data_IF_410206810450
#
_entry.id   IF_410206810450
#
_cell.length_a   1.000
_cell.length_b   1.000
_cell.length_c   1.000
_cell.angle_alpha   90.00
_cell.angle_beta   90.00
_cell.angle_gamma   90.00
#
_symmetry.space_group_name_H-M   'P 1'
#
loop_
_entity.id
_entity.type
_entity.pdbx_description
1 polymer ?
#
# COMPACT_ATOMS: atom_id res chain seq x y z
N UNK A 1 -14.30 30.37 -50.90
CA UNK A 1 -13.48 29.35 -50.04
C UNK A 1 -13.48 28.96 -48.41
N UNK A 2 -13.96 29.83 -47.77
CA UNK A 2 -14.35 30.25 -46.25
C UNK A 2 -15.16 28.93 -46.06
N UNK A 3 -16.50 28.95 -46.83
CA UNK A 3 -17.96 28.59 -46.45
C UNK A 3 -17.60 27.42 -46.20
N UNK A 4 -16.97 26.50 -47.13
CA UNK A 4 -17.17 25.42 -46.98
C UNK A 4 -16.56 24.62 -45.96
N UNK A 5 -15.52 24.99 -45.03
CA UNK A 5 -13.99 25.32 -44.61
C UNK A 5 -14.99 24.80 -43.09
N UNK A 6 -16.23 26.01 -42.53
CA UNK A 6 -16.92 26.34 -41.36
C UNK A 6 -17.41 24.60 -41.45
N UNK A 7 -18.05 24.04 -42.41
CA UNK A 7 -18.74 22.95 -42.22
C UNK A 7 -17.92 21.54 -41.97
N UNK A 8 -16.50 21.83 -42.43
CA UNK A 8 -15.86 20.31 -42.69
C UNK A 8 -15.18 20.76 -40.87
N UNK A 9 -15.32 21.90 -40.00
CA UNK A 9 -14.51 22.08 -39.26
C UNK A 9 -15.50 21.65 -37.96
N UNK A 10 -16.98 22.16 -38.34
CA UNK A 10 -18.19 21.95 -37.39
C UNK A 10 -18.36 20.61 -37.72
N UNK A 11 -18.10 19.62 -38.43
CA UNK A 11 -18.20 17.99 -38.61
C UNK A 11 -16.99 17.17 -37.72
N UNK A 12 -15.84 18.07 -37.92
CA UNK A 12 -14.66 17.86 -36.88
C UNK A 12 -15.25 17.65 -35.71
N UNK A 13 -15.60 18.87 -35.23
CA UNK A 13 -15.77 18.95 -33.75
C UNK A 13 -16.60 18.18 -33.30
N UNK A 14 -17.79 17.94 -34.41
CA UNK A 14 -18.91 16.85 -33.42
C UNK A 14 -18.32 15.70 -33.53
N UNK A 15 -17.74 14.99 -34.95
CA UNK A 15 -17.22 13.69 -34.55
C UNK A 15 -16.79 13.93 -33.11
N UNK A 16 -15.22 14.78 -32.98
CA UNK A 16 -14.18 14.34 -31.55
C UNK A 16 -15.33 14.94 -30.21
N UNK A 17 -16.69 15.52 -30.37
CA UNK A 17 -17.44 15.65 -29.29
C UNK A 17 -18.32 13.81 -28.87
N UNK A 18 -18.71 13.43 -30.06
CA UNK A 18 -19.21 11.96 -29.98
C UNK A 18 -18.23 10.88 -29.54
N UNK A 19 -16.90 11.50 -30.05
CA UNK A 19 -16.10 10.54 -29.29
C UNK A 19 -16.25 10.61 -27.94
N UNK A 20 -15.24 11.87 -27.52
CA UNK A 20 -15.23 11.71 -26.24
C UNK A 20 -16.38 11.39 -24.83
N UNK A 21 -17.43 11.72 -25.95
CA UNK A 21 -19.47 11.22 -24.91
C UNK A 21 -18.84 9.74 -24.60
N UNK A 22 -18.77 9.54 -26.01
CA UNK A 22 -18.59 7.68 -26.00
C UNK A 22 -17.81 7.57 -25.19
N UNK A 23 -16.39 7.45 -25.06
CA UNK A 23 -15.60 7.56 -23.92
C UNK A 23 -16.14 7.70 -22.74
N UNK A 24 -16.57 8.25 -22.15
CA UNK A 24 -16.94 9.27 -20.88
C UNK A 24 -17.62 8.59 -20.49
N UNK A 25 -19.08 7.65 -21.68
CA UNK A 25 -19.68 6.94 -21.12
C UNK A 25 -19.30 5.56 -20.91
N UNK A 26 -18.82 4.73 -22.18
CA UNK A 26 -17.86 3.77 -21.80
C UNK A 26 -17.04 3.91 -20.54
N UNK A 27 -15.82 4.92 -19.81
CA UNK A 27 -15.72 5.06 -18.47
C UNK A 27 -16.80 4.63 -17.11
N UNK A 28 -17.59 5.68 -17.23
CA UNK A 28 -18.66 5.64 -16.51
C UNK A 28 -19.73 4.72 -15.99
N UNK A 29 -19.67 3.82 -17.36
CA UNK A 29 -20.92 2.62 -17.32
C UNK A 29 -19.34 1.24 -17.08
N UNK A 30 -18.26 1.71 -17.34
CA UNK A 30 -17.29 -0.02 -17.05
C UNK A 30 -16.97 0.53 -15.09
N UNK A 31 -17.01 1.71 -15.01
CA UNK A 31 -16.79 1.89 -13.40
C UNK A 31 -17.85 1.23 -12.50
N UNK A 32 -19.02 1.23 -12.98
CA UNK A 32 -20.24 0.85 -12.38
C UNK A 32 -20.41 -1.02 -12.63
N UNK A 33 -20.11 -1.37 -14.09
CA UNK A 33 -20.61 -2.36 -14.43
C UNK A 33 -19.03 -3.71 -13.66
N UNK A 34 -18.22 -3.07 -13.99
CA UNK A 34 -16.53 -3.92 -13.50
C UNK A 34 -16.58 -4.31 -12.33
N UNK A 35 -17.17 -3.67 -11.14
CA UNK A 35 -16.85 -3.81 -10.09
C UNK A 35 -18.04 -5.33 -9.49
N UNK A 36 -19.23 -5.09 -10.03
CA UNK A 36 -20.59 -5.79 -9.99
C UNK A 36 -20.47 -7.25 -10.97
N UNK A 37 -19.67 -7.28 -12.05
CA UNK A 37 -19.78 -8.26 -12.69
C UNK A 37 -18.06 -9.01 -12.85
N UNK A 38 -16.85 -8.41 -11.81
CA UNK A 38 -15.65 -9.11 -12.00
C UNK A 38 -15.70 -8.43 -10.47
N UNK A 39 -16.26 -8.51 -9.44
CA UNK A 39 -15.88 -8.36 -8.11
C UNK A 39 -14.08 -8.35 -7.92
N UNK A 40 -13.54 -7.29 -7.08
CA UNK A 40 -11.93 -7.45 -7.56
C UNK A 40 -11.79 -8.57 -7.20
N UNK A 41 -11.18 -9.98 -7.67
CA UNK A 41 -10.93 -11.14 -6.87
C UNK A 41 -10.21 -10.98 -6.22
N UNK A 42 -10.19 -11.87 -4.81
CA UNK A 42 -9.52 -12.07 -3.49
C UNK A 42 -8.18 -12.56 -3.80
N UNK A 43 -8.19 -12.05 -5.26
CA UNK A 43 -6.49 -13.09 -5.69
C UNK A 43 -6.18 -12.29 -6.54
N UNK A 44 -4.61 -11.49 -6.52
CA UNK A 44 -3.95 -10.82 -7.27
C UNK A 44 -3.62 -11.70 -8.47
N UNK A 45 -3.95 -11.59 -9.36
CA UNK A 45 -3.84 -11.46 -10.84
C UNK A 45 -1.90 -11.55 -11.15
N UNK A 46 -1.50 -12.86 -11.36
CA UNK A 46 -0.22 -12.80 -11.46
C UNK A 46 -0.01 -12.40 -13.06
N UNK A 47 1.01 -10.92 -13.15
CA UNK A 47 1.25 -10.43 -14.24
C UNK A 47 2.88 -10.25 -13.64
N UNK A 48 3.52 -10.44 -12.64
CA UNK A 48 4.35 -10.03 -12.26
C UNK A 48 5.70 -10.85 -12.75
N UNK A 49 5.95 -12.17 -12.98
CA UNK A 49 6.66 -13.14 -13.42
C UNK A 49 6.97 -12.81 -14.77
N UNK A 50 6.06 -12.66 -15.32
CA UNK A 50 6.41 -12.45 -16.76
C UNK A 50 6.98 -11.02 -17.07
N UNK A 51 6.57 -10.09 -16.49
CA UNK A 51 7.26 -8.67 -16.52
C UNK A 51 8.24 -8.63 -15.93
N UNK A 52 8.97 -9.18 -14.97
CA UNK A 52 10.07 -9.55 -14.52
C UNK A 52 11.12 -10.15 -15.41
N UNK A 53 10.48 -11.55 -15.60
CA UNK A 53 11.59 -12.51 -17.05
C UNK A 53 11.77 -11.30 -18.39
N UNK A 54 10.97 -10.64 -18.93
CA UNK A 54 11.41 -9.65 -19.95
C UNK A 54 11.92 -7.99 -19.33
N UNK A 55 12.50 -8.00 -18.57
CA UNK A 55 13.41 -6.91 -18.11
C UNK A 55 12.48 -5.81 -17.54
N UNK A 56 10.97 -5.24 -18.13
CA UNK A 56 9.84 -4.75 -17.95
C UNK A 56 9.76 -3.73 -16.43
N UNK A 57 10.24 -4.20 -15.25
CA UNK A 57 9.92 -4.27 -14.08
C UNK A 57 10.69 -3.75 -13.95
N UNK A 58 12.29 -3.96 -14.27
CA UNK A 58 13.58 -3.51 -14.02
C UNK A 58 13.49 -2.05 -14.69
N UNK A 59 13.36 -1.68 -15.68
CA UNK A 59 12.94 -0.46 -16.42
C UNK A 59 11.75 0.75 -15.49
N UNK A 60 10.97 0.13 -14.66
CA UNK A 60 9.95 0.57 -14.23
C UNK A 60 10.63 1.04 -12.60
N UNK A 61 11.63 0.38 -12.18
CA UNK A 61 12.52 0.79 -10.97
C UNK A 61 13.31 1.77 -11.31
N UNK A 62 13.61 2.22 -12.76
CA UNK A 62 14.39 3.54 -12.68
C UNK A 62 13.48 5.04 -12.84
N UNK A 63 12.02 4.62 -12.64
CA UNK A 63 11.53 5.88 -12.91
C UNK A 63 11.26 6.33 -11.20
N UNK A 64 11.11 7.79 -10.99
CA UNK A 64 11.14 8.68 -9.99
C UNK A 64 10.11 7.66 -8.73
N UNK A 65 10.64 7.47 -7.82
CA UNK A 65 9.60 6.78 -6.93
C UNK A 65 9.99 7.87 -5.55
N UNK A 66 8.96 9.19 -5.31
CA UNK A 66 8.81 9.72 -4.08
C UNK A 66 8.86 9.21 -2.41
N UNK A 67 9.19 7.59 -2.78
CA UNK A 67 9.25 6.85 -1.37
C UNK A 67 10.90 7.28 -1.23
N UNK A 68 11.60 7.08 -1.84
CA UNK A 68 13.23 7.47 -2.41
C UNK A 68 13.98 8.30 -0.88
N UNK A 69 13.15 9.56 -1.16
CA UNK A 69 13.33 10.45 0.09
C UNK A 69 13.47 9.74 1.32
N UNK A 70 12.86 8.98 1.68
CA UNK A 70 12.73 8.50 3.03
C UNK A 70 13.69 7.71 3.05
N UNK A 71 14.64 6.90 2.31
CA UNK A 71 15.37 6.38 2.42
C UNK A 71 16.93 6.62 2.14
N UNK A 72 17.52 6.29 3.25
CA UNK A 72 19.04 6.45 3.44
C UNK A 72 20.35 6.23 2.13
N UNK A 73 20.71 7.34 0.96
CA UNK A 73 21.46 7.88 0.00
C UNK A 73 22.29 6.47 -0.54
N UNK A 74 23.18 6.13 0.62
CA UNK A 74 24.07 5.25 0.71
C UNK A 74 23.13 3.77 0.49
N UNK A 75 21.71 3.32 0.54
CA UNK A 75 21.18 2.10 0.49
C UNK A 75 20.63 1.89 -0.51
N UNK A 76 20.56 3.51 -1.97
CA UNK A 76 19.77 3.21 -2.81
C UNK A 76 20.55 2.41 -3.96
N UNK A 77 21.90 2.22 -3.79
CA UNK A 77 22.10 1.34 -4.89
C UNK A 77 22.21 -0.05 -5.21
N UNK A 78 22.16 -0.98 -3.63
CA UNK A 78 22.04 -1.84 -2.82
C UNK A 78 20.70 -2.36 -3.33
N UNK A 79 19.51 -1.22 -3.11
CA UNK A 79 18.07 -1.48 -3.28
C UNK A 79 17.46 -1.39 -4.91
N UNK A 80 18.32 -0.68 -5.49
CA UNK A 80 18.15 -0.93 -7.04
C UNK A 80 18.50 -2.43 -7.94
N UNK A 81 19.39 -2.50 -6.68
CA UNK A 81 20.00 -4.19 -7.44
C UNK A 81 18.95 -5.44 -6.84
N UNK A 82 18.60 -5.24 -5.72
CA UNK A 82 17.87 -6.04 -5.24
C UNK A 82 16.89 -6.03 -5.44
N UNK A 83 15.93 -5.28 -5.97
CA UNK A 83 14.26 -4.92 -6.57
C UNK A 83 13.78 -5.95 -7.35
N UNK A 84 14.41 -5.96 -8.37
CA UNK A 84 13.91 -7.24 -9.26
C UNK A 84 14.05 -8.73 -8.43
N UNK A 85 15.18 -8.72 -7.95
CA UNK A 85 15.16 -10.28 -7.08
C UNK A 85 13.69 -10.24 -6.05
N UNK A 86 13.38 -9.26 -5.77
CA UNK A 86 12.31 -9.51 -4.69
C UNK A 86 10.92 -9.28 -5.15
N UNK A 87 11.36 -9.23 -6.06
CA UNK A 87 9.66 -8.95 -7.05
C UNK A 87 9.15 -10.05 -6.96
N UNK A 88 9.77 -11.45 -7.32
CA UNK A 88 8.86 -12.67 -6.91
C UNK A 88 8.97 -13.12 -5.73
N UNK A 89 9.37 -12.67 -4.49
CA UNK A 89 8.80 -12.87 -3.52
C UNK A 89 7.53 -11.89 -3.16
N UNK A 90 7.75 -10.94 -3.45
CA UNK A 90 6.85 -10.22 -3.27
C UNK A 90 5.48 -10.21 -4.05
N UNK A 91 5.59 -11.10 -4.61
CA UNK A 91 4.27 -11.49 -5.80
C UNK A 91 3.79 -12.53 -5.12
N UNK A 92 4.19 -13.61 -4.93
CA UNK A 92 4.20 -14.69 -3.57
C UNK A 92 3.35 -14.26 -2.63
N UNK A 93 3.64 -13.34 -1.95
CA UNK A 93 3.58 -12.86 -0.61
C UNK A 93 1.52 -12.32 -0.91
N UNK A 94 1.83 -11.31 -2.18
CA UNK A 94 0.67 -11.27 -2.47
C UNK A 94 -0.18 -12.10 -2.82
N UNK A 95 -0.24 -13.37 -3.77
CA UNK A 95 -0.94 -14.67 -3.97
C UNK A 95 -1.43 -15.02 -2.80
N UNK A 96 -0.47 -15.12 -1.35
CA UNK A 96 -0.71 -15.45 -0.12
C UNK A 96 -1.90 -14.99 0.71
N UNK A 97 -1.65 -13.95 0.41
CA UNK A 97 -2.30 -12.08 1.22
C UNK A 97 -3.77 -12.72 1.89
N UNK A 98 -4.94 -13.33 0.75
CA UNK A 98 -6.12 -13.44 1.38
C UNK A 98 -6.14 -14.37 2.23
N UNK A 99 -5.45 -15.62 2.12
CA UNK A 99 -5.35 -16.69 2.72
C UNK A 99 -4.77 -16.87 3.91
N UNK A 100 -3.90 -15.70 3.95
CA UNK A 100 -3.55 -15.16 5.68
C UNK A 100 -4.54 -14.37 6.42
N UNK A 101 -4.80 -13.53 5.81
CA UNK A 101 -6.41 -12.95 6.05
C UNK A 101 -7.40 -13.72 6.51
N UNK A 102 -7.51 -15.29 5.79
CA UNK A 102 -9.05 -15.63 6.16
C UNK A 102 -8.21 -17.20 7.42
N UNK A 103 -6.89 -17.11 7.42
CA UNK A 103 -6.72 -17.80 8.55
C UNK A 103 -6.29 -16.87 10.00
N UNK A 104 -6.07 -15.62 9.79
CA UNK A 104 -6.34 -14.58 10.76
C UNK A 104 -7.12 -14.16 11.33
N UNK A 105 -8.29 -14.23 10.79
CA UNK A 105 -9.58 -13.93 10.91
C UNK A 105 -10.35 -15.10 12.02
N UNK A 106 -9.53 -16.19 12.16
CA UNK A 106 -10.11 -17.63 12.72
C UNK A 106 -8.95 -17.42 14.42
N UNK A 107 -8.22 -16.56 14.07
CA UNK A 107 -7.36 -16.90 15.42
C UNK A 107 -7.84 -15.70 16.62
N UNK A 108 -8.47 -16.24 17.76
CA UNK A 108 -9.28 -15.33 18.32
C UNK A 108 -8.23 -14.61 19.58
N UNK A 109 -7.17 -15.62 19.73
CA UNK A 109 -6.13 -15.06 21.16
C UNK A 109 -4.65 -16.12 20.97
N UNK A 110 -3.74 -15.34 20.90
CA UNK A 110 -2.80 -16.09 21.01
C UNK A 110 -1.81 -16.85 22.84
N UNK A 111 -2.87 -17.23 23.40
CA UNK A 111 -2.76 -17.34 24.55
C UNK A 111 -2.09 -16.38 25.78
N UNK A 112 -0.73 -17.00 25.61
CA UNK A 112 0.25 -16.08 26.98
C UNK A 112 1.30 -16.18 25.87
N UNK A 113 2.06 -16.56 24.92
CA UNK A 113 2.66 -16.34 23.69
C UNK A 113 3.41 -14.91 23.72
N UNK A 114 4.48 -14.26 24.49
CA UNK A 114 4.81 -12.89 24.04
C UNK A 114 4.82 -12.26 22.71
N UNK A 115 4.06 -11.16 23.00
CA UNK A 115 3.75 -9.95 22.24
C UNK A 115 4.46 -8.80 22.29
N UNK A 116 4.54 -8.03 21.09
CA UNK A 116 5.01 -6.74 21.43
C UNK A 116 4.53 -6.20 19.94
N UNK A 117 3.53 -5.00 20.30
CA UNK A 117 2.85 -4.13 19.33
C UNK A 117 4.11 -2.91 19.11
N UNK A 118 4.51 -2.48 17.99
CA UNK A 118 5.13 -1.38 17.74
C UNK A 118 4.10 -0.66 16.90
N UNK A 119 3.44 0.51 17.73
CA UNK A 119 2.46 1.18 16.61
C UNK A 119 3.21 2.82 16.10
N UNK A 120 3.75 3.38 14.83
CA UNK A 120 3.76 4.12 14.25
C UNK A 120 2.72 5.55 14.50
N UNK A 121 2.77 6.46 14.86
CA UNK A 121 1.60 7.39 15.79
C UNK A 121 2.32 8.65 15.25
N UNK A 122 3.46 8.77 14.42
CA UNK A 122 3.84 10.28 13.76
C UNK A 122 2.88 11.04 13.34
N UNK A 123 2.48 12.08 13.91
CA UNK A 123 1.25 13.30 13.19
C UNK A 123 1.86 13.21 11.29
N UNK A 124 0.67 13.39 10.65
CA UNK A 124 0.96 13.54 9.24
C UNK A 124 -0.02 14.39 9.25
N UNK A 125 0.05 16.00 8.33
CA UNK A 125 -0.42 16.65 7.76
C UNK A 125 -0.79 16.89 6.40
N UNK A 126 -1.80 17.64 6.36
CA UNK A 126 -2.58 17.46 4.90
C UNK A 126 -2.04 17.59 3.98
N UNK A 127 -0.86 18.88 4.23
CA UNK A 127 0.03 19.63 3.15
C UNK A 127 1.04 18.52 2.70
N UNK A 128 1.20 17.66 3.20
CA UNK A 128 2.10 16.15 3.16
C UNK A 128 1.16 14.89 1.78
N UNK A 129 0.03 14.99 2.14
CA UNK A 129 -1.31 14.40 0.80
C UNK A 129 -1.33 14.58 -0.35
N UNK A 130 -1.70 13.43 -1.15
CA UNK A 130 -2.06 13.87 -2.58
C UNK A 130 -3.19 15.14 -1.96
N UNK A 131 -3.81 15.90 -3.16
CA UNK A 131 -5.10 16.33 -3.08
C UNK A 131 -5.97 15.72 -3.36
N UNK A 132 -7.27 16.35 -2.14
CA UNK A 132 -7.81 15.42 -2.05
C UNK A 132 -8.32 14.68 -0.66
N UNK A 133 -7.13 14.80 0.24
CA UNK A 133 -7.18 14.20 1.61
C UNK A 133 -7.65 15.18 2.59
N UNK A 134 -8.58 15.10 3.32
CA UNK A 134 -8.98 16.28 4.50
C UNK A 134 -8.59 15.73 5.90
N UNK A 135 -8.30 17.21 6.74
CA UNK A 135 -8.27 16.71 8.05
C UNK A 135 -8.60 15.95 8.77
N UNK A 136 -9.92 16.07 8.59
CA UNK A 136 -11.22 14.81 9.22
C UNK A 136 -11.09 13.54 8.84
N UNK A 137 -10.54 13.13 7.71
CA UNK A 137 -10.18 11.65 7.27
C UNK A 137 -9.10 11.33 8.05
N UNK A 138 -7.96 11.79 8.31
CA UNK A 138 -6.67 11.24 8.84
C UNK A 138 -6.71 11.34 10.01
N UNK A 139 -7.70 12.01 10.83
CA UNK A 139 -8.29 11.76 11.90
C UNK A 139 -9.08 10.69 12.36
N UNK A 140 -9.77 10.23 11.53
CA UNK A 140 -10.92 9.26 11.34
C UNK A 140 -9.61 7.82 10.84
N UNK A 141 -8.75 8.39 10.46
CA UNK A 141 -7.99 7.17 9.71
C UNK A 141 -7.01 6.75 11.24
N UNK A 142 -6.49 7.53 11.98
CA UNK A 142 -5.87 7.81 12.90
C UNK A 142 -5.97 6.88 14.06
N UNK A 143 -7.60 7.27 14.42
CA UNK A 143 -8.26 6.72 15.67
C UNK A 143 -8.29 5.36 15.63
N UNK A 144 -8.76 4.55 13.96
CA UNK A 144 -8.80 3.68 13.66
C UNK A 144 -7.59 2.95 13.35
N UNK A 145 -6.95 3.51 13.39
CA UNK A 145 -5.61 2.62 13.10
C UNK A 145 -5.05 2.50 14.77
N UNK A 146 -4.83 3.05 15.41
CA UNK A 146 -4.78 3.33 17.04
C UNK A 146 -5.81 2.35 17.66
N UNK A 147 -6.74 2.14 17.48
CA UNK A 147 -8.03 1.26 17.60
C UNK A 147 -7.56 -0.33 17.21
N UNK A 148 -7.10 -0.39 15.88
CA UNK A 148 -6.75 -1.84 15.14
C UNK A 148 -5.34 -2.14 16.73
N UNK A 149 -4.35 -1.44 16.77
CA UNK A 149 -3.44 -1.68 17.33
C UNK A 149 -3.49 -1.90 18.86
N UNK A 150 -4.71 -1.34 19.63
CA UNK A 150 -4.69 -1.52 20.54
C UNK A 150 -5.51 -3.04 20.98
N UNK A 151 -5.82 -3.13 19.55
CA UNK A 151 -7.16 -4.79 19.89
C UNK A 151 -6.09 -6.30 19.58
N UNK A 152 -4.90 -5.33 18.30
CA UNK A 152 -3.94 -6.48 18.38
C UNK A 152 -3.19 -7.18 19.90
N UNK A 153 -2.80 -5.72 20.92
CA UNK A 153 -2.40 -6.25 21.59
C UNK A 153 -2.98 -6.77 22.84
N UNK A 154 -4.72 -7.23 22.58
CA UNK A 154 -4.99 -7.96 23.45
C UNK A 154 -5.73 -9.28 22.82
N UNK A 155 -4.61 -9.61 21.93
CA UNK A 155 -4.59 -11.13 21.06
C UNK A 155 -3.87 -12.29 22.38
N UNK A 156 -2.95 -11.49 23.33
CA UNK A 156 -2.23 -12.36 23.87
C UNK A 156 -2.40 -11.24 25.61
N UNK A 157 -1.94 -12.53 26.60
CA UNK A 157 -1.91 -12.07 27.80
C UNK A 157 -0.73 -11.60 28.54
N UNK A 158 0.52 -12.01 27.61
CA UNK A 158 1.57 -11.22 27.41
C UNK A 158 2.14 -10.26 26.49
N UNK A 159 1.66 -9.30 26.39
CA UNK A 159 1.53 -8.54 25.87
C UNK A 159 2.37 -6.90 26.12
N UNK A 160 2.75 -6.31 25.15
CA UNK A 160 3.38 -5.17 25.71
C UNK A 160 2.88 -4.40 24.25
N UNK A 161 2.43 -3.05 24.62
CA UNK A 161 2.12 -2.01 23.43
C UNK A 161 2.84 -0.79 23.42
N UNK A 162 3.79 -0.54 22.62
CA UNK A 162 4.65 0.41 22.54
C UNK A 162 4.25 1.59 20.92
N UNK A 163 3.66 2.59 21.36
CA UNK A 163 3.36 3.79 21.19
C UNK A 163 4.29 4.75 20.19
N UNK A 164 4.61 4.83 19.15
CA UNK A 164 5.77 6.65 18.99
C UNK A 164 5.55 7.16 18.14
N UNK A 165 5.55 7.95 18.72
CA UNK A 165 4.92 9.61 18.19
C UNK A 165 5.92 10.27 16.97
N UNK A 166 7.05 9.72 17.25
CA UNK A 166 8.45 10.29 16.29
C UNK A 166 8.44 9.64 15.39
N UNK A 167 8.10 8.33 14.70
CA UNK A 167 8.37 7.95 13.97
C UNK A 167 6.86 6.97 13.21
N UNK A 168 7.05 7.60 11.63
CA UNK A 168 5.77 7.02 10.76
C UNK A 168 6.00 5.34 10.19
N UNK A 169 5.66 5.16 9.13
CA UNK A 169 5.38 3.95 8.19
C UNK A 169 6.55 3.15 8.02
N UNK A 170 7.89 3.80 8.25
CA UNK A 170 8.97 3.27 8.40
C UNK A 170 10.28 3.39 9.34
N UNK A 171 9.67 3.11 10.72
CA UNK A 171 10.20 3.32 11.77
C UNK A 171 11.17 2.17 11.89
N UNK A 172 11.82 1.60 11.11
CA UNK A 172 13.56 0.54 10.73
C UNK A 172 14.50 1.85 10.56
N UNK A 173 13.98 3.03 9.74
CA UNK A 173 14.87 3.87 9.21
C UNK A 173 14.94 5.11 10.79
N UNK A 174 13.25 5.40 11.04
CA UNK A 174 13.41 6.21 12.02
C UNK A 174 13.95 6.10 13.67
N UNK A 175 13.83 5.00 14.11
CA UNK A 175 13.59 4.27 15.50
C UNK A 175 13.86 3.13 15.72
N UNK A 176 14.85 2.76 14.92
CA UNK A 176 15.36 0.87 14.33
C UNK A 176 15.64 0.40 16.09
N UNK A 177 16.08 1.10 16.56
CA UNK A 177 16.46 0.74 18.45
C UNK A 177 15.14 0.17 18.96
N UNK A 178 13.83 0.56 19.03
CA UNK A 178 12.21 0.15 18.87
C UNK A 178 12.02 -1.08 18.57
N UNK A 179 12.39 -1.51 17.15
CA UNK A 179 12.10 -2.96 16.78
C UNK A 179 13.28 -3.86 17.30
N UNK A 180 14.49 -3.44 17.12
CA UNK A 180 15.29 -4.46 18.21
C UNK A 180 15.01 -4.66 19.65
N UNK A 181 14.91 -3.92 20.30
CA UNK A 181 14.21 -3.79 21.71
C UNK A 181 13.12 -4.98 21.97
N UNK A 182 12.59 -4.45 20.88
CA UNK A 182 11.11 -5.41 20.39
C UNK A 182 11.71 -6.85 20.84
N UNK A 183 12.51 -6.93 19.48
CA UNK A 183 12.46 -8.40 19.31
C UNK A 183 13.16 -8.88 20.32
N UNK A 184 14.04 -8.52 20.91
CA UNK A 184 14.78 -8.72 22.06
C UNK A 184 13.96 -9.05 23.50
N UNK A 185 12.86 -8.23 23.80
CA UNK A 185 12.28 -8.58 24.57
C UNK A 185 11.42 -9.57 24.25
N UNK A 186 10.47 -10.21 23.14
CA UNK A 186 9.88 -11.46 22.69
C UNK A 186 10.87 -12.46 22.80
N UNK A 187 12.19 -12.76 22.47
CA UNK A 187 13.33 -13.62 22.73
C UNK A 187 13.53 -13.83 24.22
N UNK A 188 13.75 -13.43 24.89
CA UNK A 188 14.01 -13.14 26.02
C UNK A 188 12.59 -13.77 27.00
N UNK A 189 11.91 -13.34 26.79
CA UNK A 189 10.36 -13.82 27.23
C UNK A 189 10.09 -15.68 27.05
N UNK A 190 10.78 -15.74 25.66
CA UNK A 190 10.80 -17.50 25.11
C UNK A 190 11.59 -18.36 25.97
N UNK A 191 12.60 -17.11 25.93
CA UNK A 191 13.35 -18.10 26.89
C UNK A 191 13.53 -18.31 28.40
N UNK A 192 12.86 -17.26 29.30
CA UNK A 192 12.67 -17.89 30.59
C UNK A 192 11.42 -18.78 30.63
N UNK A 193 11.13 -19.29 29.93
CA UNK A 193 10.12 -20.40 29.62
C UNK A 193 10.79 -21.79 30.02
#
# INVERSE_FOLDING_TARGET
MIFWLKWIFLGVLLAVSILLLGLFLYERWSRIYLPIKYPPPGQLVDVGGQLAAIGVLRLLHHLPNPNVRRIPPEMLPQLKVFAPQSTVAVEAEGQLFHRNLKRAQTTQSLGDRPLVVLTAAKPVTVDQLPRGFTQEYIQQERAVWQELQAELATLSSSSQHIISEQSGHLMYFEQPSLIIDGIHHVVDEVRRR
#
